data_IF_696487529668
#
_entry.id   IF_696487529668
#
_cell.length_a   1.000
_cell.length_b   1.000
_cell.length_c   1.000
_cell.angle_alpha   90.00
_cell.angle_beta   90.00
_cell.angle_gamma   90.00
#
_symmetry.space_group_name_H-M   'P 1'
#
loop_
_entity.id
_entity.type
_entity.pdbx_description
1 polymer ?
#
# COMPACT_ATOMS: atom_id res chain seq x y z
N UNK A 1 3.91 25.53 -52.24
CA UNK A 1 4.85 25.81 -50.48
C UNK A 1 4.87 24.53 -49.98
N UNK A 2 5.84 23.96 -49.74
CA UNK A 2 5.72 22.53 -49.07
C UNK A 2 5.84 22.70 -47.70
N UNK A 3 4.82 22.72 -46.94
CA UNK A 3 4.49 22.67 -45.41
C UNK A 3 5.59 21.44 -45.05
N UNK A 4 6.79 22.08 -43.87
CA UNK A 4 7.62 20.99 -43.38
C UNK A 4 7.26 20.63 -42.33
N UNK A 5 7.21 19.45 -41.75
CA UNK A 5 6.83 18.98 -40.62
C UNK A 5 7.45 19.51 -39.53
N UNK A 6 6.82 20.21 -38.77
CA UNK A 6 8.08 19.89 -37.46
C UNK A 6 9.42 19.53 -36.82
N UNK A 7 10.31 18.80 -36.44
CA UNK A 7 10.98 18.10 -36.47
C UNK A 7 10.53 17.52 -34.91
N UNK A 8 10.12 17.83 -33.76
CA UNK A 8 9.42 17.43 -33.26
C UNK A 8 8.09 16.17 -33.71
N UNK A 9 7.19 16.85 -34.14
CA UNK A 9 6.14 15.78 -35.09
C UNK A 9 6.83 14.78 -35.42
N UNK A 10 7.78 14.86 -36.32
CA UNK A 10 8.97 13.47 -37.28
C UNK A 10 9.46 12.65 -36.26
N UNK A 11 9.84 13.25 -35.17
CA UNK A 11 10.52 12.25 -34.17
C UNK A 11 9.43 11.29 -33.00
N UNK A 12 8.34 11.96 -33.08
CA UNK A 12 6.68 11.08 -32.55
C UNK A 12 6.47 10.48 -33.33
N UNK A 13 6.34 11.03 -34.28
CA UNK A 13 5.42 9.72 -35.78
C UNK A 13 7.00 8.56 -35.96
N UNK A 14 7.57 8.67 -36.11
CA UNK A 14 8.95 8.10 -36.18
C UNK A 14 9.02 6.98 -35.03
N UNK A 15 8.82 7.46 -34.02
CA UNK A 15 8.88 6.71 -32.56
C UNK A 15 7.39 5.72 -32.73
N UNK A 16 6.28 6.32 -32.74
CA UNK A 16 4.78 5.52 -32.97
C UNK A 16 4.90 4.40 -34.08
N UNK A 17 5.78 5.04 -35.14
CA UNK A 17 5.76 3.69 -35.94
C UNK A 17 6.82 2.62 -36.05
N UNK A 18 7.90 3.16 -34.93
CA UNK A 18 9.24 2.04 -34.71
C UNK A 18 7.86 0.78 -33.29
N UNK A 19 7.39 1.68 -32.64
CA UNK A 19 6.37 1.06 -31.69
C UNK A 19 5.18 -0.06 -32.34
N UNK A 20 4.77 0.57 -33.47
CA UNK A 20 3.86 -0.47 -34.36
C UNK A 20 5.02 -1.39 -34.50
N UNK A 21 6.06 -1.25 -35.52
CA UNK A 21 6.49 -2.25 -36.23
C UNK A 21 7.24 -3.55 -34.85
N UNK A 22 7.52 -2.42 -33.67
CA UNK A 22 8.58 -3.24 -32.83
C UNK A 22 7.49 -4.61 -31.96
N UNK A 23 6.08 -4.07 -31.99
CA UNK A 23 5.54 -5.36 -30.97
C UNK A 23 5.53 -6.01 -32.27
N UNK A 24 4.97 -6.23 -33.68
CA UNK A 24 5.40 -7.18 -34.26
C UNK A 24 6.71 -7.79 -35.05
N UNK A 25 7.51 -7.18 -34.37
CA UNK A 25 9.14 -8.03 -34.56
C UNK A 25 9.55 -9.04 -33.47
N UNK A 26 8.98 -8.60 -32.35
CA UNK A 26 9.70 -9.28 -31.18
C UNK A 26 8.86 -10.87 -31.51
N UNK A 27 8.14 -11.13 -32.11
CA UNK A 27 7.67 -12.45 -32.58
C UNK A 27 8.76 -12.90 -33.49
N UNK A 28 9.61 -12.10 -34.29
CA UNK A 28 10.56 -13.48 -34.97
C UNK A 28 11.96 -13.24 -34.88
N UNK A 29 12.30 -14.39 -34.59
CA UNK A 29 13.73 -14.43 -34.32
C UNK A 29 15.03 -14.18 -35.05
N UNK A 30 15.06 -12.72 -35.39
CA UNK A 30 16.10 -12.12 -36.06
C UNK A 30 17.22 -11.70 -34.94
N UNK A 31 18.29 -11.47 -35.49
CA UNK A 31 19.56 -11.11 -35.03
C UNK A 31 19.48 -9.42 -35.17
N UNK A 32 19.40 -8.59 -34.45
CA UNK A 32 19.61 -7.62 -34.33
C UNK A 32 21.30 -6.54 -33.97
N UNK A 33 21.68 -5.98 -35.40
CA UNK A 33 23.30 -5.29 -35.06
C UNK A 33 22.88 -4.26 -34.37
N UNK A 34 23.49 -3.67 -33.85
CA UNK A 34 23.11 -2.26 -33.16
C UNK A 34 24.47 -1.62 -32.42
N UNK A 35 24.87 -0.34 -32.98
CA UNK A 35 26.11 0.32 -33.13
C UNK A 35 25.28 0.94 -31.50
N UNK A 36 25.87 0.67 -29.58
CA UNK A 36 26.11 0.88 -29.14
C UNK A 36 27.47 1.73 -28.07
N UNK A 37 27.04 2.53 -27.21
CA UNK A 37 28.01 3.16 -26.39
C UNK A 37 28.07 2.32 -25.12
N UNK A 38 29.37 2.38 -24.76
CA UNK A 38 29.61 1.80 -23.19
C UNK A 38 29.20 2.41 -22.19
N UNK A 39 28.42 1.79 -20.84
CA UNK A 39 28.11 2.48 -20.27
C UNK A 39 28.44 1.84 -18.42
N UNK A 40 28.80 2.32 -17.65
CA UNK A 40 29.15 1.69 -16.44
C UNK A 40 27.92 2.25 -15.65
N UNK A 41 27.47 1.43 -14.87
CA UNK A 41 27.06 1.17 -13.90
C UNK A 41 27.39 1.40 -12.59
N UNK A 42 26.98 2.20 -11.12
CA UNK A 42 27.10 2.18 -9.60
C UNK A 42 25.64 1.89 -9.49
N UNK A 43 25.65 1.03 -8.40
CA UNK A 43 24.60 0.29 -7.60
C UNK A 43 25.52 0.86 -5.84
N UNK A 44 24.64 1.67 -4.99
CA UNK A 44 24.94 1.70 -3.54
C UNK A 44 26.54 2.79 -3.77
N UNK A 45 26.81 3.23 -4.95
CA UNK A 45 28.28 3.79 -5.28
C UNK A 45 29.31 3.02 -5.31
N UNK A 46 29.14 1.37 -5.71
CA UNK A 46 30.21 0.82 -6.02
C UNK A 46 29.97 0.42 -7.15
N UNK A 47 31.01 0.16 -8.27
CA UNK A 47 30.94 0.06 -9.67
C UNK A 47 30.09 -1.92 -9.97
N UNK A 48 29.17 -1.49 -10.57
CA UNK A 48 28.32 -2.48 -10.66
C UNK A 48 28.89 -3.60 -11.81
N UNK A 49 28.99 -4.57 -11.96
CA UNK A 49 29.36 -5.24 -13.15
C UNK A 49 28.77 -6.38 -13.48
N UNK A 50 27.99 -6.36 -14.60
CA UNK A 50 26.54 -7.52 -14.46
C UNK A 50 27.23 -9.03 -14.98
N UNK A 51 26.56 -10.30 -14.63
CA UNK A 51 27.08 -10.99 -14.53
C UNK A 51 25.88 -12.22 -15.82
N UNK A 52 26.21 -12.93 -16.44
CA UNK A 52 25.22 -14.11 -16.59
C UNK A 52 25.37 -15.23 -16.22
N UNK A 53 23.89 -16.07 -16.21
CA UNK A 53 23.92 -17.06 -15.40
C UNK A 53 24.77 -18.49 -15.56
N UNK A 54 26.27 -17.97 -16.22
CA UNK A 54 27.66 -18.49 -16.10
C UNK A 54 28.63 -18.05 -15.86
N UNK A 55 28.61 -16.62 -15.33
CA UNK A 55 29.47 -15.81 -14.23
C UNK A 55 30.08 -14.92 -15.46
N UNK A 56 29.58 -15.20 -16.72
CA UNK A 56 30.29 -14.36 -17.49
C UNK A 56 30.10 -12.95 -17.20
N UNK A 57 30.89 -12.15 -18.16
CA UNK A 57 30.35 -10.23 -17.91
C UNK A 57 29.77 -9.76 -19.18
N UNK A 58 28.58 -9.14 -18.73
CA UNK A 58 27.60 -8.63 -19.74
C UNK A 58 27.69 -7.24 -19.70
N UNK A 59 27.44 -6.88 -20.87
CA UNK A 59 27.92 -5.31 -21.09
C UNK A 59 26.74 -4.49 -20.82
N UNK A 60 26.57 -3.43 -20.26
CA UNK A 60 25.54 -2.44 -20.08
C UNK A 60 26.11 -1.75 -21.26
N UNK A 61 24.98 -0.49 -21.71
CA UNK A 61 25.27 0.24 -23.15
C UNK A 61 23.84 0.94 -23.03
N UNK A 62 24.64 2.04 -24.01
CA UNK A 62 22.87 3.28 -23.91
C UNK A 62 22.81 3.09 -25.86
N UNK A 63 21.72 2.66 -26.27
CA UNK A 63 21.07 3.19 -27.52
C UNK A 63 20.38 4.10 -27.70
N UNK A 64 20.39 5.32 -28.71
CA UNK A 64 19.32 6.51 -28.84
C UNK A 64 18.96 7.24 -27.34
N UNK A 65 20.19 7.21 -26.56
CA UNK A 65 19.87 8.07 -25.08
C UNK A 65 18.73 7.07 -24.07
N UNK A 66 18.73 5.90 -24.22
CA UNK A 66 18.13 5.17 -23.41
C UNK A 66 19.15 3.90 -23.34
N UNK A 67 19.76 3.97 -21.73
CA UNK A 67 20.35 2.96 -21.43
C UNK A 67 19.98 1.37 -21.38
N UNK A 68 20.75 0.47 -21.10
CA UNK A 68 19.96 -1.22 -21.45
C UNK A 68 21.09 -2.26 -20.23
N UNK A 69 20.46 -2.10 -19.69
CA UNK A 69 21.08 -3.70 -18.44
C UNK A 69 20.21 -4.25 -18.62
N UNK A 70 21.62 -5.67 -18.17
CA UNK A 70 20.73 -6.81 -18.16
C UNK A 70 19.50 -7.13 -16.76
N UNK A 71 18.99 -7.60 -17.06
CA UNK A 71 17.27 -7.10 -16.03
C UNK A 71 17.95 -8.17 -14.70
N UNK A 72 17.94 -9.16 -15.46
CA UNK A 72 18.17 -10.57 -14.00
C UNK A 72 19.44 -9.85 -13.17
N UNK A 73 20.65 -9.39 -13.57
CA UNK A 73 21.91 -9.39 -12.64
C UNK A 73 21.85 -7.67 -12.01
N UNK A 74 20.55 -6.37 -12.89
CA UNK A 74 20.03 -5.48 -12.19
C UNK A 74 19.17 -5.26 -10.91
N UNK A 75 18.12 -6.50 -11.25
CA UNK A 75 17.37 -7.02 -10.24
C UNK A 75 17.89 -7.66 -9.24
N UNK A 76 18.60 -8.60 -9.22
CA UNK A 76 19.11 -9.32 -8.77
C UNK A 76 20.28 -8.58 -7.49
N UNK A 77 20.75 -7.49 -8.07
CA UNK A 77 21.80 -6.14 -6.78
C UNK A 77 20.97 -5.84 -6.03
N UNK A 78 18.93 -5.41 -6.56
CA UNK A 78 17.91 -5.01 -5.28
C UNK A 78 17.47 -6.14 -4.73
N UNK A 79 18.11 -7.06 -4.72
CA UNK A 79 17.33 -8.56 -4.15
C UNK A 79 15.54 -8.81 -4.49
N UNK A 80 15.89 -8.54 -5.83
CA UNK A 80 14.57 -9.18 -7.15
C UNK A 80 14.95 -10.44 -7.73
N UNK A 81 13.72 -11.31 -7.58
CA UNK A 81 14.20 -12.72 -8.20
C UNK A 81 13.35 -12.21 -9.59
N UNK A 82 14.14 -12.67 -10.73
CA UNK A 82 13.80 -12.45 -12.01
C UNK A 82 13.42 -14.28 -12.36
N UNK A 83 12.43 -14.58 -13.34
CA UNK A 83 11.74 -15.81 -13.48
C UNK A 83 12.26 -15.50 -15.20
N UNK A 84 11.84 -16.32 -15.91
CA UNK A 84 11.74 -15.86 -17.46
C UNK A 84 10.91 -17.13 -18.58
N UNK A 85 9.25 -16.73 -18.89
CA UNK A 85 8.72 -17.70 -19.78
C UNK A 85 9.06 -17.83 -20.73
N UNK A 86 9.86 -18.71 -21.82
CA UNK A 86 10.24 -18.86 -22.64
C UNK A 86 8.85 -19.27 -24.14
N UNK A 87 7.75 -19.87 -23.25
CA UNK A 87 6.31 -19.92 -24.22
C UNK A 87 6.23 -18.90 -24.32
N UNK A 88 6.00 -17.69 -23.85
CA UNK A 88 5.25 -16.53 -23.69
C UNK A 88 6.45 -15.13 -24.01
N UNK A 89 7.42 -15.90 -24.02
CA UNK A 89 8.47 -14.56 -23.54
C UNK A 89 8.48 -13.48 -22.82
N UNK A 90 7.86 -14.05 -21.60
CA UNK A 90 7.98 -13.13 -20.66
C UNK A 90 8.67 -12.93 -19.32
N UNK A 91 9.76 -11.75 -18.95
CA UNK A 91 10.36 -11.64 -18.33
C UNK A 91 9.73 -11.12 -17.04
N UNK A 92 9.73 -11.84 -15.46
CA UNK A 92 8.71 -11.74 -14.51
C UNK A 92 10.06 -10.96 -13.27
N UNK A 93 9.50 -10.45 -13.36
CA UNK A 93 10.56 -9.67 -11.56
C UNK A 93 9.74 -9.58 -10.07
N UNK A 94 10.07 -10.17 -9.02
CA UNK A 94 9.19 -10.53 -8.26
C UNK A 94 10.89 -10.25 -7.10
N UNK A 95 10.05 -9.20 -6.05
CA UNK A 95 10.85 -8.62 -5.20
C UNK A 95 11.01 -10.35 -4.09
N UNK A 96 12.50 -10.05 -4.04
CA UNK A 96 12.78 -11.40 -3.03
C UNK A 96 11.79 -10.60 -1.47
N UNK A 97 10.47 -10.82 -1.87
CA UNK A 97 9.94 -11.24 -0.37
C UNK A 97 10.13 -12.19 -0.05
N UNK A 98 10.81 -12.45 0.94
CA UNK A 98 11.08 -13.56 1.71
C UNK A 98 10.08 -14.64 1.78
N UNK A 99 9.81 -15.49 2.06
CA UNK A 99 8.64 -16.13 1.68
C UNK A 99 7.65 -15.43 2.77
N UNK A 100 7.02 -14.81 1.82
CA UNK A 100 5.76 -13.88 2.24
C UNK A 100 5.15 -14.66 3.32
N UNK A 101 5.00 -14.87 4.53
CA UNK A 101 3.98 -15.12 5.35
C UNK A 101 2.66 -14.84 4.64
N UNK A 102 2.28 -15.57 3.42
CA UNK A 102 0.69 -15.35 2.52
C UNK A 102 -0.58 -15.37 4.01
N UNK A 103 -0.08 -16.28 5.11
CA UNK A 103 -1.07 -16.44 6.31
C UNK A 103 -0.92 -14.96 7.34
N UNK A 104 -1.88 -14.77 7.21
CA UNK A 104 -2.61 -13.54 8.11
C UNK A 104 -1.82 -13.90 9.67
N UNK A 105 -0.99 -13.25 10.39
CA UNK A 105 -0.21 -13.61 11.63
C UNK A 105 -1.45 -13.03 12.73
N UNK A 106 -1.88 -14.63 13.32
CA UNK A 106 -2.75 -14.69 14.72
C UNK A 106 -2.45 -13.85 15.72
N UNK A 107 -3.23 -12.53 16.43
CA UNK A 107 -3.02 -11.58 17.02
C UNK A 107 -1.99 -12.06 18.06
N UNK A 108 -2.27 -13.11 19.09
CA UNK A 108 -1.13 -13.76 20.05
C UNK A 108 0.06 -15.09 19.68
N UNK A 109 0.53 -14.48 18.12
CA UNK A 109 1.72 -15.02 17.33
C UNK A 109 2.80 -14.51 17.90
N UNK A 110 3.24 -15.91 18.78
CA UNK A 110 4.63 -15.56 19.44
C UNK A 110 6.01 -15.07 19.18
N UNK A 111 6.47 -14.02 19.45
CA UNK A 111 7.94 -13.31 19.30
C UNK A 111 8.91 -13.83 19.80
N UNK A 112 10.07 -13.58 19.25
CA UNK A 112 11.53 -13.91 20.00
C UNK A 112 12.25 -13.04 21.49
N UNK A 113 11.11 -12.09 20.89
CA UNK A 113 11.71 -11.12 21.86
C UNK A 113 10.43 -10.21 22.37
N UNK A 114 10.40 -10.14 23.60
CA UNK A 114 9.59 -8.88 24.21
C UNK A 114 10.11 -7.96 25.10
N UNK A 115 9.63 -6.44 24.61
CA UNK A 115 10.06 -5.04 24.66
C UNK A 115 8.69 -4.43 25.62
N UNK A 116 9.00 -3.74 26.56
CA UNK A 116 8.32 -2.86 27.25
C UNK A 116 9.05 -1.63 26.65
N UNK A 117 7.86 -0.47 26.67
CA UNK A 117 7.76 0.93 25.91
C UNK A 117 6.55 1.50 26.81
N UNK A 118 7.17 2.73 27.50
CA UNK A 118 6.03 3.44 27.88
C UNK A 118 6.74 5.26 27.40
N UNK A 119 7.39 5.08 26.50
CA UNK A 119 7.10 6.77 25.84
C UNK A 119 7.86 5.83 24.04
N UNK A 120 7.46 7.24 22.95
CA UNK A 120 7.84 6.80 21.66
C UNK A 120 9.34 6.89 21.68
N UNK A 121 10.06 7.44 22.40
CA UNK A 121 11.47 7.10 21.78
C UNK A 121 11.86 5.35 22.39
N UNK A 122 11.20 4.96 23.51
CA UNK A 122 11.31 3.51 23.87
C UNK A 122 10.22 2.79 22.48
N UNK A 123 9.36 2.94 22.44
CA UNK A 123 8.37 1.75 20.98
C UNK A 123 9.77 2.22 19.70
N UNK A 124 10.29 3.05 19.27
CA UNK A 124 10.70 3.40 18.11
C UNK A 124 12.35 2.61 18.12
N UNK A 125 12.61 3.22 19.21
CA UNK A 125 14.23 1.72 20.02
C UNK A 125 14.01 0.71 19.14
N UNK A 126 12.69 -0.15 20.04
CA UNK A 126 12.77 -1.39 19.74
C UNK A 126 11.67 -2.23 19.02
N UNK A 127 11.51 -1.31 17.80
CA UNK A 127 11.30 -1.86 16.65
C UNK A 127 12.30 -2.37 16.03
N UNK A 128 12.54 -4.07 16.01
CA UNK A 128 13.24 -5.01 15.15
C UNK A 128 12.19 -6.29 14.96
N UNK A 129 12.93 -7.04 14.22
CA UNK A 129 12.85 -8.62 13.64
C UNK A 129 11.92 -9.24 14.63
N UNK A 130 10.81 -10.17 14.70
CA UNK A 130 10.90 -10.87 15.42
C UNK A 130 10.39 -10.53 17.05
N UNK A 131 9.80 -9.22 17.00
CA UNK A 131 10.22 -8.83 18.27
C UNK A 131 8.24 -8.38 18.98
N UNK A 132 8.04 -8.50 20.24
CA UNK A 132 6.56 -7.67 20.17
C UNK A 132 6.81 -6.68 21.00
N UNK A 133 6.45 -5.59 20.85
CA UNK A 133 6.53 -4.12 21.48
C UNK A 133 5.09 -4.27 22.49
N UNK A 134 5.16 -4.19 24.15
CA UNK A 134 3.99 -3.92 25.24
C UNK A 134 3.75 -2.72 25.25
N UNK A 135 3.34 -1.67 24.84
CA UNK A 135 3.35 -0.04 25.48
C UNK A 135 2.33 -0.11 26.45
N UNK A 136 2.91 0.63 27.18
CA UNK A 136 2.08 0.95 28.35
C UNK A 136 0.98 1.92 28.27
N UNK A 137 0.05 2.23 28.99
CA UNK A 137 -0.76 3.20 29.09
C UNK A 137 -0.23 4.98 29.03
N UNK A 138 -0.55 5.26 27.82
CA UNK A 138 -0.18 6.88 27.39
C UNK A 138 0.00 7.43 25.88
N UNK A 139 0.19 8.69 25.85
CA UNK A 139 0.38 9.26 24.10
C UNK A 139 1.84 8.92 24.05
N UNK A 140 1.82 8.20 22.69
CA UNK A 140 3.43 8.14 21.68
C UNK A 140 2.91 8.71 20.98
N UNK A 141 3.92 10.38 20.87
CA UNK A 141 3.89 11.31 20.01
C UNK A 141 5.34 10.95 19.13
N UNK A 142 5.22 10.29 17.40
CA UNK A 142 6.18 10.09 16.85
C UNK A 142 7.01 10.70 15.63
N UNK A 143 6.44 11.87 15.73
CA UNK A 143 6.83 13.71 15.27
C UNK A 143 7.88 13.88 16.42
N UNK A 144 7.99 13.50 17.68
CA UNK A 144 9.31 14.51 18.32
C UNK A 144 10.45 13.70 18.18
N UNK A 145 10.48 12.77 17.58
CA UNK A 145 11.99 11.45 17.25
C UNK A 145 12.37 11.83 15.88
N UNK A 146 12.03 12.67 14.75
CA UNK A 146 12.20 12.84 14.08
C UNK A 146 14.37 13.72 13.95
N UNK A 147 14.88 12.19 13.48
CA UNK A 147 16.84 12.33 13.32
C UNK A 147 17.36 12.34 14.58
N UNK A 148 16.29 11.41 15.77
CA UNK A 148 16.81 10.78 16.90
C UNK A 148 17.10 10.13 17.30
N UNK A 149 16.99 8.81 16.14
CA UNK A 149 16.53 7.47 16.49
C UNK A 149 17.73 6.99 15.03
N UNK A 150 18.69 5.85 15.86
CA UNK A 150 19.93 5.45 14.94
C UNK A 150 19.03 3.85 14.53
N UNK A 151 18.08 3.67 14.88
CA UNK A 151 17.25 1.98 14.75
C UNK A 151 17.33 1.74 12.80
N UNK A 152 18.19 0.85 12.32
CA UNK A 152 18.21 0.66 11.06
C UNK A 152 16.94 -0.03 10.29
N UNK A 153 15.65 -0.04 11.24
CA UNK A 153 14.14 -0.36 10.86
C UNK A 153 13.68 0.93 10.91
N UNK A 154 13.86 1.91 11.05
CA UNK A 154 12.85 3.18 10.64
C UNK A 154 14.01 4.30 9.63
N UNK A 155 13.42 4.66 9.49
CA UNK A 155 13.80 5.98 8.20
C UNK A 155 12.91 6.97 8.51
N UNK A 156 13.05 8.25 8.34
CA UNK A 156 12.46 9.53 8.27
C UNK A 156 12.39 9.95 6.75
N UNK A 157 11.38 10.61 6.56
CA UNK A 157 10.74 11.26 5.11
C UNK A 157 10.86 12.48 5.71
N UNK A 158 11.18 13.43 4.68
CA UNK A 158 10.20 14.94 5.07
C UNK A 158 8.85 14.84 4.41
N UNK A 159 7.80 15.29 4.68
CA UNK A 159 6.79 15.90 4.05
C UNK A 159 6.40 17.27 4.42
N UNK A 160 5.38 17.79 3.40
CA UNK A 160 5.60 19.14 3.27
C UNK A 160 5.62 20.06 4.81
N UNK A 161 5.18 19.57 5.95
CA UNK A 161 4.98 20.17 6.74
C UNK A 161 5.33 19.23 8.38
N UNK A 162 6.32 18.32 7.86
CA UNK A 162 7.33 17.98 8.93
C UNK A 162 7.74 16.28 8.16
N UNK A 163 8.93 15.59 9.21
CA UNK A 163 8.70 14.00 9.03
C UNK A 163 7.94 13.12 9.57
N UNK A 164 7.90 12.24 8.23
CA UNK A 164 7.20 10.97 8.41
C UNK A 164 8.17 9.75 8.89
N UNK A 165 7.38 8.77 9.93
CA UNK A 165 8.12 7.63 10.58
C UNK A 165 7.88 6.65 9.63
N UNK A 166 8.80 6.09 8.98
CA UNK A 166 8.28 5.16 8.31
C UNK A 166 8.96 4.14 9.04
N UNK A 167 8.61 2.55 8.78
CA UNK A 167 8.82 1.16 9.47
C UNK A 167 9.61 0.44 8.50
N UNK A 168 10.75 0.06 7.81
CA UNK A 168 11.07 -0.88 7.02
C UNK A 168 11.79 -1.86 6.98
N UNK A 169 11.45 -3.07 6.53
CA UNK A 169 12.11 -4.21 5.77
C UNK A 169 12.17 -4.99 7.30
N UNK A 170 11.18 -4.76 8.20
CA UNK A 170 10.85 -5.74 9.69
C UNK A 170 9.71 -7.17 9.42
N UNK A 171 10.43 -8.30 9.56
CA UNK A 171 9.42 -8.95 9.81
C UNK A 171 9.12 -9.77 10.86
N UNK A 172 7.56 -10.10 11.18
CA UNK A 172 7.84 -10.83 12.65
C UNK A 172 7.31 -9.76 13.71
N UNK A 173 7.27 -8.23 13.54
CA UNK A 173 6.80 -7.23 14.73
C UNK A 173 5.25 -6.99 15.01
N UNK A 174 5.44 -7.38 16.21
CA UNK A 174 4.21 -7.22 17.22
C UNK A 174 3.89 -5.82 17.97
N UNK A 175 3.19 -4.79 18.09
CA UNK A 175 2.90 -3.83 18.27
C UNK A 175 1.24 -3.93 19.33
N UNK A 176 1.77 -3.97 20.60
CA UNK A 176 0.11 -4.03 21.35
C UNK A 176 0.53 -3.05 22.49
N UNK A 177 -0.47 -2.63 22.16
CA UNK A 177 -1.45 -1.22 23.57
C UNK A 177 -2.42 -2.74 24.79
N UNK A 178 -2.56 -2.32 25.72
CA UNK A 178 -2.70 -2.67 26.64
C UNK A 178 -4.32 -2.88 26.88
N UNK A 179 -4.86 -1.45 26.06
CA UNK A 179 -6.30 -1.38 26.02
C UNK A 179 -6.35 -0.36 25.19
N UNK A 180 -7.21 -0.20 23.83
CA UNK A 180 -6.89 0.82 23.05
C UNK A 180 -7.43 2.27 22.72
N UNK A 181 -8.13 2.37 24.61
CA UNK A 181 -8.81 3.31 25.37
C UNK A 181 -7.72 4.10 25.84
N UNK A 182 -6.83 3.62 26.53
CA UNK A 182 -5.23 3.98 26.82
C UNK A 182 -3.87 4.18 26.57
N UNK A 183 -4.26 3.48 25.30
CA UNK A 183 -2.90 3.85 24.29
C UNK A 183 -2.92 4.62 23.10
N UNK A 184 -2.18 5.36 22.86
CA UNK A 184 -2.47 6.23 21.71
C UNK A 184 -1.27 6.63 21.08
N UNK A 185 -1.65 6.79 19.59
CA UNK A 185 0.02 6.79 18.36
C UNK A 185 -0.51 8.07 17.82
N UNK A 186 0.89 8.83 18.16
CA UNK A 186 0.14 10.49 17.29
C UNK A 186 1.25 10.74 16.30
N UNK A 187 0.83 11.73 15.38
CA UNK A 187 1.39 11.94 14.40
C UNK A 187 1.19 13.23 14.56
N UNK A 188 1.78 14.85 14.07
CA UNK A 188 1.82 16.03 13.96
C UNK A 188 1.17 16.61 13.10
N UNK A 189 2.93 16.44 11.98
CA UNK A 189 2.63 16.58 10.58
C UNK A 189 1.35 16.25 9.52
N UNK A 190 0.74 16.80 9.43
CA UNK A 190 -0.82 16.27 8.37
C UNK A 190 -0.52 16.12 7.05
N UNK A 191 0.59 16.33 6.56
CA UNK A 191 0.73 15.57 5.01
C UNK A 191 1.79 13.94 5.46
N UNK A 192 1.95 13.79 6.68
CA UNK A 192 2.78 12.66 6.94
C UNK A 192 1.57 11.32 7.47
N UNK A 193 1.69 10.11 7.08
CA UNK A 193 1.21 9.09 7.63
C UNK A 193 1.34 8.89 8.72
N UNK A 194 0.86 8.56 9.91
CA UNK A 194 1.34 8.50 11.50
C UNK A 194 1.68 7.31 11.77
N UNK A 195 1.71 6.01 11.29
CA UNK A 195 2.56 5.06 11.02
C UNK A 195 2.68 4.65 9.21
N UNK A 196 3.48 4.31 8.70
CA UNK A 196 4.04 3.81 7.53
C UNK A 196 4.64 2.98 7.67
N UNK A 197 4.55 1.20 7.31
CA UNK A 197 5.69 0.30 6.81
C UNK A 197 5.36 0.02 5.99
N UNK A 198 6.47 -0.41 5.52
CA UNK A 198 7.01 -0.50 4.09
C UNK A 198 8.19 -2.12 3.80
N UNK A 199 7.68 -2.89 3.26
CA UNK A 199 8.52 -3.81 2.39
C UNK A 199 8.50 -4.95 4.13
N UNK A 200 7.65 -4.81 4.85
CA UNK A 200 7.25 -5.37 6.68
C UNK A 200 6.35 -7.07 6.17
N UNK A 201 6.56 -7.80 6.77
CA UNK A 201 6.02 -8.93 6.61
C UNK A 201 5.85 -9.45 8.70
N UNK A 202 4.53 -10.26 8.48
CA UNK A 202 4.40 -11.04 9.49
C UNK A 202 3.62 -9.98 10.58
N UNK A 203 2.91 -8.60 10.42
CA UNK A 203 2.90 -7.49 11.47
C UNK A 203 1.21 -7.84 12.63
N UNK A 204 1.57 -7.17 13.07
CA UNK A 204 0.52 -7.24 14.54
C UNK A 204 0.08 -5.98 14.90
N UNK A 205 -0.70 -5.02 14.61
CA UNK A 205 -1.02 -4.12 15.73
C UNK A 205 -2.15 -4.11 16.42
N UNK A 206 -2.37 -4.26 17.74
CA UNK A 206 -3.11 -4.45 18.81
C UNK A 206 -3.48 -3.66 19.46
N UNK A 207 -4.93 -3.14 19.73
CA UNK A 207 -5.67 -2.67 20.83
C UNK A 207 -4.99 -1.31 21.55
N UNK A 208 -4.48 -0.54 20.50
CA UNK A 208 -4.08 0.95 20.72
C UNK A 208 -5.16 1.43 19.83
N UNK A 209 -4.86 3.10 19.59
CA UNK A 209 -5.46 4.04 18.92
C UNK A 209 -4.37 4.83 18.41
N UNK A 210 -4.25 5.08 17.01
CA UNK A 210 -3.50 5.67 16.38
C UNK A 210 -4.21 6.71 15.72
N UNK A 211 -3.91 8.30 15.85
CA UNK A 211 -4.60 9.65 14.57
C UNK A 211 -3.16 10.88 14.65
N UNK A 212 -3.63 11.52 13.87
CA UNK A 212 -3.54 13.07 14.20
C UNK A 212 -3.66 13.73 15.03
N UNK A 213 -2.77 14.30 15.68
CA UNK A 213 -3.31 15.18 16.85
C UNK A 213 -4.19 16.64 16.09
N UNK A 214 -5.04 16.79 17.02
CA UNK A 214 -6.27 17.53 16.43
C UNK A 214 -5.86 19.17 15.82
N UNK A 215 -6.89 19.26 15.06
CA UNK A 215 -7.19 20.24 14.30
C UNK A 215 -6.83 20.02 12.81
N UNK A 216 -7.21 20.72 11.80
CA UNK A 216 -7.27 21.12 10.53
C UNK A 216 -7.19 20.18 9.68
N UNK A 217 -6.95 20.00 7.97
CA UNK A 217 -7.28 19.17 6.92
C UNK A 217 -6.05 18.18 7.02
N UNK A 218 -5.88 17.03 6.98
CA UNK A 218 -4.75 16.12 6.73
C UNK A 218 -4.98 15.54 5.53
N UNK A 219 -3.68 15.53 4.77
CA UNK A 219 -3.03 14.47 3.80
C UNK A 219 -2.66 13.19 3.52
N UNK A 220 -1.97 12.89 5.17
CA UNK A 220 -1.27 11.95 5.70
C UNK A 220 -2.42 10.45 5.84
N UNK A 221 -2.13 9.19 6.30
CA UNK A 221 -3.37 8.28 6.08
C UNK A 221 -2.82 8.34 7.77
N UNK A 222 -3.66 7.59 8.55
CA UNK A 222 -3.86 7.00 9.80
C UNK A 222 -2.37 5.34 9.79
N UNK A 223 -2.72 4.72 8.90
CA UNK A 223 -2.03 3.26 8.77
C UNK A 223 -1.51 3.30 7.52
N UNK A 224 -0.44 2.68 6.80
CA UNK A 224 0.06 3.04 5.64
C UNK A 224 0.60 1.65 5.14
N UNK A 225 0.44 0.71 4.48
CA UNK A 225 1.21 -0.69 4.00
C UNK A 225 1.75 -0.26 2.80
N UNK A 226 2.71 -0.33 2.53
CA UNK A 226 3.45 -0.41 1.03
C UNK A 226 4.02 -2.00 1.13
N UNK A 227 3.84 -2.80 0.20
CA UNK A 227 4.66 -3.79 -0.37
C UNK A 227 4.76 -4.84 1.20
N UNK A 228 3.67 -4.93 1.82
CA UNK A 228 3.23 -5.74 3.31
C UNK A 228 2.92 -6.85 2.39
N UNK A 229 3.13 -8.22 3.73
CA UNK A 229 2.57 -9.58 3.62
C UNK A 229 2.15 -9.84 4.94
N UNK A 230 1.10 -10.74 4.79
CA UNK A 230 0.70 -10.91 6.55
C UNK A 230 0.01 -10.12 7.54
N UNK A 231 -0.32 -8.66 7.20
CA UNK A 231 -0.86 -7.81 8.13
C UNK A 231 -2.00 -8.16 9.23
N UNK A 232 -2.49 -8.10 10.31
CA UNK A 232 -3.24 -7.66 10.95
C UNK A 232 -3.22 -6.92 12.00
N UNK A 233 -4.42 -5.91 11.86
CA UNK A 233 -4.77 -5.09 12.43
C UNK A 233 -6.22 -5.57 13.53
N UNK A 234 -6.01 -5.29 14.61
CA UNK A 234 -6.71 -5.61 15.60
C UNK A 234 -7.22 -5.00 16.89
N UNK A 235 -8.39 -4.75 17.06
CA UNK A 235 -8.89 -3.97 18.23
C UNK A 235 -8.42 -2.56 18.18
N UNK A 236 -8.30 -2.10 17.33
CA UNK A 236 -7.41 -0.92 16.96
C UNK A 236 -9.01 0.20 17.14
N UNK A 237 -8.63 1.78 17.51
CA UNK A 237 -9.04 2.78 17.07
C UNK A 237 -8.15 3.49 15.51
N UNK A 238 -8.80 4.07 14.94
CA UNK A 238 -7.80 4.78 13.54
C UNK A 238 -8.98 5.71 13.64
N UNK A 239 -8.09 6.73 13.73
CA UNK A 239 -9.04 7.84 13.22
C UNK A 239 -8.05 9.32 12.86
N UNK A 240 -8.50 10.29 12.48
CA UNK A 240 -7.90 11.36 12.57
C UNK A 240 -8.58 12.81 11.18
N UNK A 241 -7.83 13.81 11.54
CA UNK A 241 -7.99 14.57 10.01
C UNK A 241 -7.38 13.73 8.67
N UNK A 242 -6.93 12.96 9.59
CA UNK A 242 -5.87 12.12 7.63
C UNK A 242 -7.17 11.84 6.34
N UNK A 243 -6.64 11.37 5.24
CA UNK A 243 -6.65 11.35 4.42
C UNK A 243 -8.09 9.74 4.62
N UNK A 244 -6.83 8.67 4.97
CA UNK A 244 -7.64 7.11 5.29
C UNK A 244 -7.51 6.85 6.87
N UNK A 245 -8.29 5.72 7.17
CA UNK A 245 -8.18 5.62 8.36
C UNK A 245 -6.84 4.23 7.71
N UNK A 246 -7.05 3.52 7.08
CA UNK A 246 -6.11 2.31 6.20
C UNK A 246 -5.58 2.67 5.14
N UNK A 247 -4.55 2.74 4.46
CA UNK A 247 -4.09 2.85 2.98
C UNK A 247 -2.92 1.55 2.72
N UNK A 248 -3.23 0.82 2.03
CA UNK A 248 -2.19 -0.32 1.29
C UNK A 248 -2.39 -0.38 0.05
N UNK A 249 -1.01 -0.69 0.02
CA UNK A 249 -0.48 -0.42 -1.85
C UNK A 249 0.19 -1.63 -1.73
N UNK A 250 0.51 -2.68 -2.69
CA UNK A 250 1.12 -3.73 -3.67
C UNK A 250 0.76 -4.78 -2.08
N UNK A 251 -0.06 -4.91 -0.99
CA UNK A 251 -0.14 -5.58 0.20
C UNK A 251 -1.03 -7.05 -0.15
N UNK A 252 -0.19 -8.40 0.52
CA UNK A 252 -1.23 -9.33 0.22
C UNK A 252 -1.50 -9.97 1.96
N UNK A 253 -2.35 -10.49 2.20
CA UNK A 253 -2.81 -10.15 3.15
C UNK A 253 -2.62 -9.68 4.08
N UNK A 254 -4.23 -8.78 4.21
CA UNK A 254 -4.21 -7.67 5.08
C UNK A 254 -5.47 -8.06 6.23
N UNK A 255 -5.39 -8.16 7.41
CA UNK A 255 -6.86 -8.15 8.20
C UNK A 255 -6.77 -7.09 9.61
N UNK A 256 -8.03 -5.92 8.83
CA UNK A 256 -8.70 -5.39 9.82
C UNK A 256 -9.77 -6.04 10.69
N UNK A 257 -9.49 -6.21 11.53
CA UNK A 257 -10.68 -6.36 12.52
C UNK A 257 -11.58 -5.74 13.83
N UNK A 258 -12.35 -6.19 14.04
CA UNK A 258 -12.71 -5.50 15.47
C UNK A 258 -12.01 -4.07 16.50
N UNK A 259 -11.90 -3.45 14.70
CA UNK A 259 -11.19 -2.08 14.59
C UNK A 259 -12.43 -1.08 14.90
N UNK A 260 -12.01 -0.11 15.16
CA UNK A 260 -13.18 1.16 15.19
C UNK A 260 -12.14 1.98 13.90
N UNK A 261 -12.87 2.55 12.31
CA UNK A 261 -12.62 3.77 11.64
C UNK A 261 -13.16 4.84 11.84
N UNK A 262 -12.92 5.94 12.09
CA UNK A 262 -13.63 7.44 12.24
C UNK A 262 -12.85 8.38 12.27
N UNK A 263 -13.63 9.63 11.80
CA UNK A 263 -13.19 10.80 11.69
C UNK A 263 -11.99 11.40 10.30
N UNK A 264 -12.27 10.16 9.68
CA UNK A 264 -11.38 10.13 8.32
C UNK A 264 -11.81 11.36 7.47
N UNK A 265 -10.98 11.94 6.55
CA UNK A 265 -11.82 12.74 5.49
C UNK A 265 -11.72 12.74 4.43
N UNK A 266 -11.15 11.42 3.59
CA UNK A 266 -11.47 11.15 2.07
C UNK A 266 -11.83 10.23 2.20
N UNK A 267 -12.22 8.63 3.47
CA UNK A 267 -12.21 7.60 3.30
C UNK A 267 -12.19 6.95 4.37
N UNK A 268 -12.70 5.98 4.75
CA UNK A 268 -12.28 4.35 6.14
C UNK A 268 -10.93 3.74 4.96
N UNK A 269 -10.82 3.84 3.86
CA UNK A 269 -9.74 2.90 3.38
C UNK A 269 -9.36 3.11 2.08
N UNK A 270 -8.47 2.99 1.57
CA UNK A 270 -8.14 2.91 0.12
C UNK A 270 -7.23 2.03 -0.28
N UNK A 271 -7.15 0.63 -0.86
CA UNK A 271 -6.70 -0.32 -1.50
C UNK A 271 -6.50 -0.25 -2.82
N UNK A 272 -5.36 -0.67 -3.22
CA UNK A 272 -4.11 -0.13 -4.37
C UNK A 272 -3.44 -1.56 -4.75
N UNK A 273 -3.55 -1.91 -5.66
CA UNK A 273 -3.04 -3.46 -5.93
C UNK A 273 -2.63 -4.30 -5.12
N UNK A 274 -3.62 -4.54 -4.18
CA UNK A 274 -3.45 -5.38 -3.20
C UNK A 274 -4.48 -6.66 -3.41
N UNK A 275 -4.05 -7.96 -2.65
CA UNK A 275 -4.73 -8.95 -2.44
C UNK A 275 -5.13 -9.42 -0.97
N UNK A 276 -6.05 -10.67 -0.81
CA UNK A 276 -6.56 -10.80 0.56
C UNK A 276 -6.92 -9.84 1.56
N UNK A 277 -7.82 -9.06 1.28
CA UNK A 277 -7.75 -7.69 2.52
C UNK A 277 -9.03 -8.31 3.15
N UNK A 278 -9.25 -8.27 4.34
CA UNK A 278 -10.62 -8.10 4.96
C UNK A 278 -10.60 -7.46 5.98
N UNK A 279 -11.67 -6.51 6.23
CA UNK A 279 -12.48 -5.76 7.18
C UNK A 279 -13.26 -6.36 8.07
N UNK A 280 -12.92 -7.04 9.16
CA UNK A 280 -14.08 -8.11 9.63
C UNK A 280 -14.41 -7.47 11.29
N UNK A 281 -15.99 -7.64 11.52
CA UNK A 281 -16.13 -7.14 12.78
C UNK A 281 -15.89 -5.96 13.47
N UNK A 282 -15.64 -4.83 12.48
CA UNK A 282 -15.03 -3.38 12.17
C UNK A 282 -16.62 -2.78 12.67
N UNK A 283 -16.14 -1.62 13.14
CA UNK A 283 -17.37 -0.05 13.16
C UNK A 283 -16.53 0.80 12.27
N UNK A 284 -17.11 1.84 11.46
CA UNK A 284 -16.88 2.59 10.38
C UNK A 284 -17.60 3.82 10.29
N UNK A 285 -17.40 4.88 11.07
CA UNK A 285 -18.54 5.78 11.21
C UNK A 285 -18.02 7.22 11.63
N UNK A 286 -18.75 8.04 11.39
CA UNK A 286 -18.61 9.64 11.22
C UNK A 286 -17.14 10.17 10.39
N UNK A 287 -17.05 9.09 8.95
CA UNK A 287 -16.43 9.50 8.00
C UNK A 287 -16.79 10.90 7.46
N UNK A 288 -16.00 11.50 6.26
CA UNK A 288 -16.47 11.95 5.26
C UNK A 288 -15.71 11.98 4.14
N UNK A 289 -16.16 11.57 3.21
CA UNK A 289 -15.87 10.64 1.44
C UNK A 289 -16.32 11.24 0.81
N UNK A 290 -14.94 11.28 -0.41
CA UNK A 290 -15.28 10.57 -1.41
C UNK A 290 -15.69 8.99 -2.04
N UNK A 291 -15.01 8.31 -1.83
CA UNK A 291 -15.39 6.97 -1.51
C UNK A 291 -14.85 6.40 -0.35
N UNK A 292 -16.06 5.42 0.30
CA UNK A 292 -15.59 5.39 1.94
C UNK A 292 -14.52 4.08 1.73
N UNK A 293 -14.71 3.21 0.75
CA UNK A 293 -13.12 2.03 0.36
C UNK A 293 -13.52 2.56 -1.02
N UNK A 294 -12.27 2.73 -1.41
CA UNK A 294 -11.79 2.34 -2.62
C UNK A 294 -11.06 1.59 -2.96
N UNK A 295 -11.33 1.12 -3.75
CA UNK A 295 -10.15 -0.29 -4.21
C UNK A 295 -10.31 -0.17 -5.74
N UNK A 296 -8.38 -0.44 -6.18
CA UNK A 296 -8.11 -0.60 -7.74
C UNK A 296 -6.96 -1.57 -7.50
N UNK A 297 -7.24 -2.08 -8.73
CA UNK A 297 -6.82 -3.21 -9.74
C UNK A 297 -6.58 -4.44 -8.25
N UNK A 298 -7.09 -4.59 -7.52
CA UNK A 298 -7.21 -5.37 -6.18
C UNK A 298 -8.28 -6.80 -6.18
N UNK A 299 -7.69 -7.88 -5.85
CA UNK A 299 -8.59 -9.33 -5.63
C UNK A 299 -8.68 -9.55 -4.15
N UNK A 300 -10.53 -10.31 -4.08
CA UNK A 300 -9.71 -10.99 -2.84
C UNK A 300 -10.23 -9.85 -1.11
N UNK A 301 -11.07 -8.80 -2.05
CA UNK A 301 -11.61 -7.59 -0.76
C UNK A 301 -12.96 -7.94 -0.41
N UNK A 302 -13.06 -8.40 1.29
CA UNK A 302 -13.60 -8.78 1.82
C UNK A 302 -14.45 -7.54 3.02
N UNK A 303 -15.62 -7.37 3.12
CA UNK A 303 -16.23 -6.68 4.23
C UNK A 303 -16.86 -7.74 4.55
N UNK A 304 -16.86 -8.20 6.08
CA UNK A 304 -17.60 -8.96 6.89
C UNK A 304 -18.13 -8.52 7.97
N UNK A 305 -19.49 -8.75 8.37
CA UNK A 305 -19.58 -8.39 10.11
C UNK A 305 -19.67 -7.17 10.69
N UNK A 306 -19.36 -6.21 9.60
CA UNK A 306 -18.85 -4.27 9.98
C UNK A 306 -19.76 -3.53 9.86
N UNK A 307 -20.25 -3.08 10.69
CA UNK A 307 -21.36 -1.81 11.43
C UNK A 307 -20.86 -0.11 10.09
N UNK A 308 -21.00 0.00 9.26
CA UNK A 308 -21.09 1.51 8.90
C UNK A 308 -22.01 2.21 8.55
N UNK A 309 -21.86 2.70 9.65
CA UNK A 309 -22.63 4.35 9.78
C UNK A 309 -22.21 5.65 9.85
N UNK A 310 -23.39 6.38 9.70
CA UNK A 310 -23.22 8.27 9.65
C UNK A 310 -22.16 8.59 9.16
N UNK A 311 -21.54 7.90 8.01
CA UNK A 311 -20.45 8.86 7.19
C UNK A 311 -21.39 9.42 6.16
N UNK A 312 -20.56 10.60 6.00
CA UNK A 312 -20.77 11.81 5.30
C UNK A 312 -20.34 11.89 3.60
N UNK A 313 -20.63 12.94 3.16
CA UNK A 313 -19.87 12.83 1.81
C UNK A 313 -18.87 14.18 1.10
N UNK A 314 -18.16 14.14 0.73
CA UNK A 314 -17.32 15.04 0.24
C UNK A 314 -17.74 15.84 -0.61
N UNK A 315 -18.48 15.06 -1.68
CA UNK A 315 -18.63 15.53 -2.95
C UNK A 315 -20.48 15.75 -3.12
N UNK A 316 -20.79 17.01 -3.94
CA UNK A 316 -22.34 17.11 -4.31
C UNK A 316 -22.57 15.90 -5.79
N UNK A 317 -23.11 14.83 -4.82
CA UNK A 317 -23.66 13.92 -5.85
C UNK A 317 -22.93 13.00 -6.31
N UNK A 318 -21.76 12.83 -5.81
CA UNK A 318 -20.79 11.40 -6.68
C UNK A 318 -20.00 10.78 -5.58
N UNK A 319 -20.27 10.19 -4.70
CA UNK A 319 -19.84 9.79 -3.63
C UNK A 319 -20.40 8.25 -3.65
N UNK A 320 -19.67 7.61 -3.24
CA UNK A 320 -19.47 5.94 -3.08
C UNK A 320 -19.25 5.67 -1.46
N UNK A 321 -20.08 4.16 -1.03
CA UNK A 321 -19.43 3.37 -0.01
C UNK A 321 -18.36 2.64 -0.38
N UNK A 322 -18.44 1.89 -1.79
CA UNK A 322 -17.78 0.87 -2.47
C UNK A 322 -17.09 1.76 -3.93
N UNK A 323 -16.37 2.37 -4.08
CA UNK A 323 -15.52 2.50 -5.60
C UNK A 323 -14.32 1.46 -6.26
N UNK A 324 -14.37 1.01 -7.52
CA UNK A 324 -13.91 -0.25 -7.66
C UNK A 324 -13.86 0.23 -9.40
N UNK A 325 -12.29 -0.13 -9.04
CA UNK A 325 -12.07 -0.08 -10.60
C UNK A 325 -10.38 -1.30 -11.07
N UNK A 326 -11.08 -2.08 -11.78
CA UNK A 326 -10.00 -3.00 -12.22
C UNK A 326 -10.11 -4.08 -10.84
N UNK A 327 -11.31 -3.98 -10.02
CA UNK A 327 -11.04 -5.11 -9.38
C UNK A 327 -11.71 -6.75 -9.48
N UNK A 328 -11.60 -7.64 -8.73
CA UNK A 328 -12.00 -8.84 -8.69
C UNK A 328 -12.17 -9.56 -7.33
N UNK A 329 -13.17 -10.49 -6.98
CA UNK A 329 -13.60 -11.59 -6.10
C UNK A 329 -14.06 -10.29 -4.73
N UNK A 330 -14.74 -9.23 -5.34
CA UNK A 330 -15.30 -8.26 -3.81
C UNK A 330 -16.33 -8.54 -3.21
N UNK A 331 -16.29 -8.62 -2.35
CA UNK A 331 -17.36 -9.37 -1.13
C UNK A 331 -17.65 -8.46 0.21
N UNK A 332 -18.67 -8.00 0.13
CA UNK A 332 -19.92 -7.85 1.40
C UNK A 332 -20.18 -8.75 1.96
N UNK A 333 -20.74 -8.78 3.26
CA UNK A 333 -20.97 -9.99 3.77
C UNK A 333 -21.54 -9.69 5.77
N UNK A 334 -22.93 -10.00 5.61
CA UNK A 334 -23.18 -9.98 6.83
C UNK A 334 -22.99 -8.07 7.55
N UNK A 335 -23.10 -7.53 6.76
CA UNK A 335 -22.92 -6.26 7.13
C UNK A 335 -23.96 -5.17 7.66
N UNK A 336 -23.91 -4.34 8.47
CA UNK A 336 -24.99 -3.28 8.81
C UNK A 336 -24.49 -1.85 8.20
N UNK A 337 -25.46 -1.26 7.40
CA UNK A 337 -25.58 0.25 6.74
C UNK A 337 -26.62 0.85 7.25
N UNK A 338 -26.11 2.25 8.19
CA UNK A 338 -26.97 2.71 9.14
C UNK A 338 -26.80 4.60 8.74
N UNK A 339 -28.13 5.13 8.39
CA UNK A 339 -27.58 6.41 8.03
C UNK A 339 -26.14 7.27 7.55
N UNK A 340 -26.01 6.34 6.43
CA UNK A 340 -24.85 6.90 5.70
C UNK A 340 -25.56 8.20 4.81
N UNK A 341 -24.68 9.33 4.53
CA UNK A 341 -25.03 10.36 3.14
C UNK A 341 -24.21 10.11 2.06
N UNK A 342 -23.77 8.62 1.28
CA UNK A 342 -23.46 8.93 0.32
C UNK A 342 -24.17 8.93 -0.70
N UNK A 343 -23.59 9.49 -2.00
CA UNK A 343 -24.73 9.03 -3.26
C UNK A 343 -25.01 7.72 -3.51
N UNK A 344 -23.99 6.76 -3.69
CA UNK A 344 -24.44 5.70 -4.36
C UNK A 344 -23.80 4.34 -3.09
N UNK A 345 -24.03 3.44 -3.39
CA UNK A 345 -23.66 2.22 -2.72
C UNK A 345 -22.56 1.52 -3.46
N UNK A 346 -22.25 1.65 -4.58
CA UNK A 346 -20.97 1.26 -5.18
C UNK A 346 -21.08 1.85 -6.85
N UNK A 347 -19.58 2.14 -6.90
CA UNK A 347 -19.61 2.43 -8.64
C UNK A 347 -19.04 1.32 -9.47
N UNK A 348 -20.32 0.90 -10.13
CA UNK A 348 -20.15 0.01 -11.29
C UNK A 348 -19.59 0.36 -12.56
N UNK A 349 -19.36 0.86 -12.84
CA UNK A 349 -19.20 1.95 -14.24
C UNK A 349 -17.65 1.39 -14.60
N UNK A 350 -16.57 0.74 -13.97
CA UNK A 350 -15.46 0.14 -14.58
C UNK A 350 -15.33 -1.46 -14.80
N UNK A 351 -15.37 -2.10 -15.49
CA UNK A 351 -15.14 -3.29 -15.68
C UNK A 351 -14.79 -4.31 -14.56
N UNK A 352 -15.58 -4.03 -13.51
CA UNK A 352 -15.46 -5.26 -11.87
C UNK A 352 -16.46 -6.45 -12.41
N UNK A 353 -15.92 -7.31 -12.28
CA UNK A 353 -16.24 -8.76 -11.81
C UNK A 353 -17.00 -9.42 -11.63
N UNK A 354 -17.10 -9.03 -10.28
CA UNK A 354 -18.14 -9.52 -9.14
C UNK A 354 -18.10 -8.60 -7.84
N UNK A 355 -18.97 -8.15 -7.37
CA UNK A 355 -19.20 -7.74 -6.49
C UNK A 355 -20.25 -8.07 -5.70
N UNK A 356 -20.02 -9.35 -5.05
CA UNK A 356 -20.96 -9.98 -4.07
C UNK A 356 -21.51 -9.29 -2.39
N UNK A 357 -22.92 -9.06 -3.07
CA UNK A 357 -23.54 -8.26 -1.43
C UNK A 357 -24.50 -9.60 -0.89
N UNK A 358 -24.13 -10.09 0.42
CA UNK A 358 -25.02 -10.74 0.80
C UNK A 358 -25.48 -10.90 2.17
N UNK A 359 -26.24 -10.92 3.03
CA UNK A 359 -27.16 -11.16 4.14
C UNK A 359 -26.94 -9.39 5.13
N UNK A 360 -26.74 -8.84 4.03
CA UNK A 360 -26.79 -7.32 4.56
C UNK A 360 -27.99 -6.68 4.94
N UNK A 361 -27.84 -5.35 5.87
CA UNK A 361 -29.49 -4.74 6.07
C UNK A 361 -28.55 -3.19 6.08
N UNK A 362 -29.87 -2.59 5.45
CA UNK A 362 -29.47 -0.78 4.86
C UNK A 362 -30.55 -0.44 5.57
N UNK A 363 -29.96 0.78 6.62
CA UNK A 363 -31.70 1.32 7.42
C UNK A 363 -31.23 2.87 7.16
N UNK A 364 -31.66 3.95 6.64
CA UNK A 364 -31.68 5.21 7.14
C UNK A 364 -30.72 5.79 5.99
N UNK A 365 -30.03 5.06 5.23
CA UNK A 365 -29.13 5.32 3.88
C UNK A 365 -29.65 6.63 2.83
N UNK A 366 -29.02 7.38 2.38
CA UNK A 366 -29.13 8.08 1.44
C UNK A 366 -28.93 7.27 -0.11
N UNK A 367 -28.49 5.92 -0.26
CA UNK A 367 -28.10 5.49 -1.62
C UNK A 367 -28.88 4.32 -1.33
N UNK A 368 -29.46 3.44 -2.55
CA UNK A 368 -30.37 2.49 -2.63
C UNK A 368 -29.61 1.03 -2.27
N UNK A 369 -30.55 -0.04 -1.65
CA UNK A 369 -29.97 -0.93 -1.75
C UNK A 369 -29.45 -1.48 -2.87
N UNK A 370 -28.29 -2.68 -2.53
CA UNK A 370 -27.82 -3.02 -3.78
C UNK A 370 -28.64 -3.77 -4.32
N UNK A 371 -29.20 -4.50 -5.50
CA UNK A 371 -30.77 -5.53 -5.94
C UNK A 371 -29.48 -6.77 -5.47
N UNK A 372 -29.75 -7.35 -4.61
CA UNK A 372 -29.42 -8.94 -4.10
C UNK A 372 -29.50 -10.02 -6.03
#
# INVERSE_FOLDING_TARGET
MKKQIPPFLAGVLTALLVLSLGASALAASGRLTLEVDPVRIQVDGQLFQPKDVNGNDVPVFSYNGTTYAPLRALAEAYGLTVGYDAETNLATGTTARGPAADAIPAADTPRKNTVQAATAAELVAAIAPDTEIILAPGDYDLTELAGKTDNPYVVWYEEFDGPQLNVVNVSGLTIRGQDRDQVELLATPRYADVFHFQGCSDLVLDGLTSGHTPTGSCLGSVLHFTDCGGVRVTACGLYGCGTYGVESEGVTGLLVEKSAIYHCSYGAATILNSQTVTFDGCEVYDNMAWSLFGLTSSSGVTLSDTVVRNNGSNADGGSYLLSLSNCDAVAVRGCRFEDNALANFSDTSAGNLALAVENCTFEGNSFAAPNG
#
